data_IF_910214913008
#
_entry.id   IF_910214913008
#
_cell.length_a   1.000
_cell.length_b   1.000
_cell.length_c   1.000
_cell.angle_alpha   90.00
_cell.angle_beta   90.00
_cell.angle_gamma   90.00
#
_symmetry.space_group_name_H-M   'P 1'
#
loop_
_entity.id
_entity.type
_entity.pdbx_description
1 polymer ?
#
# COMPACT_ATOMS: atom_id res chain seq x y z
N UNK A 1 -12.76 14.09 0.22
CA UNK A 1 -12.45 12.84 0.03
C UNK A 1 -11.45 12.20 -0.77
N UNK A 2 -10.74 12.02 -0.84
CA UNK A 2 -10.08 11.57 -2.61
C UNK A 2 -9.56 9.98 -2.00
N UNK A 3 -9.77 8.97 -3.13
CA UNK A 3 -9.55 8.07 -3.38
C UNK A 3 -8.48 7.76 -4.19
N UNK A 4 -7.35 7.02 -3.69
CA UNK A 4 -6.38 6.34 -4.15
C UNK A 4 -6.38 4.76 -3.99
N UNK A 5 -4.92 4.72 -4.93
CA UNK A 5 -4.56 3.37 -5.11
C UNK A 5 -2.71 3.25 -4.90
N UNK A 6 -1.90 2.19 -4.29
CA UNK A 6 -0.54 1.97 -4.12
C UNK A 6 -0.98 0.38 -4.75
N UNK A 7 0.49 0.00 -5.82
CA UNK A 7 0.66 -1.14 -5.96
C UNK A 7 1.99 -1.57 -5.95
N UNK A 8 1.83 -2.54 -4.87
CA UNK A 8 2.84 -3.28 -4.56
C UNK A 8 2.89 -4.77 -4.26
N UNK A 9 4.30 -5.39 -4.24
CA UNK A 9 4.11 -6.96 -3.53
C UNK A 9 2.88 -7.33 -3.00
N UNK A 10 2.45 -8.52 -3.17
CA UNK A 10 1.37 -9.05 -2.21
C UNK A 10 2.36 -9.31 -0.35
N UNK A 11 3.33 -9.89 -0.18
CA UNK A 11 4.23 -9.57 0.86
C UNK A 11 4.09 -8.29 1.53
N UNK A 12 4.53 -7.02 0.72
CA UNK A 12 4.53 -6.04 1.12
C UNK A 12 3.22 -4.74 1.38
N UNK A 13 2.43 -5.52 0.76
CA UNK A 13 0.61 -5.22 1.24
C UNK A 13 0.26 -5.77 2.31
N UNK A 14 0.56 -7.10 2.51
CA UNK A 14 -0.15 -7.93 3.73
C UNK A 14 0.90 -7.15 4.92
N UNK A 15 1.78 -6.94 4.71
CA UNK A 15 2.94 -6.36 5.73
C UNK A 15 2.32 -4.85 6.50
N UNK A 16 2.00 -4.31 4.96
CA UNK A 16 1.08 -3.01 5.41
C UNK A 16 -0.37 -2.87 6.13
N UNK A 17 -1.39 -4.27 5.17
CA UNK A 17 -2.54 -4.48 6.06
C UNK A 17 -2.22 -4.59 7.56
N UNK A 18 -1.19 -5.51 8.00
CA UNK A 18 -1.21 -6.19 9.49
C UNK A 18 -0.70 -4.91 10.26
N UNK A 19 -0.16 -4.58 10.05
CA UNK A 19 1.27 -3.68 10.73
C UNK A 19 0.40 -2.26 10.79
N UNK A 20 -0.39 -2.16 9.71
CA UNK A 20 -1.32 -0.55 9.50
C UNK A 20 -0.29 0.45 9.46
N UNK A 21 1.20 0.28 8.73
CA UNK A 21 2.69 0.97 8.74
C UNK A 21 3.00 0.68 7.29
N UNK A 22 2.84 2.10 6.80
CA UNK A 22 3.71 2.02 5.65
C UNK A 22 5.18 2.38 5.48
N UNK A 23 6.02 1.38 5.02
CA UNK A 23 7.69 1.91 5.56
C UNK A 23 8.11 1.88 4.05
N UNK A 24 8.44 2.72 3.60
CA UNK A 24 9.27 3.20 2.08
C UNK A 24 10.28 2.24 2.06
N UNK A 25 10.83 1.82 1.11
CA UNK A 25 11.98 1.14 1.33
C UNK A 25 13.27 1.66 1.17
N UNK A 26 13.67 2.78 0.63
CA UNK A 26 14.72 3.14 0.89
C UNK A 26 14.53 4.70 0.63
N UNK A 27 14.91 5.89 1.57
CA UNK A 27 14.54 7.41 1.75
C UNK A 27 15.76 7.94 0.34
N UNK A 28 15.22 7.39 -1.07
CA UNK A 28 16.21 8.45 -2.24
C UNK A 28 15.27 9.75 -1.61
N UNK A 29 16.02 10.99 -1.72
CA UNK A 29 15.52 11.95 -1.36
C UNK A 29 14.18 12.66 -1.74
N UNK A 30 13.98 11.83 -2.96
CA UNK A 30 12.26 12.43 -3.76
C UNK A 30 11.35 11.38 -3.15
N UNK A 31 11.91 10.43 -2.51
CA UNK A 31 11.08 8.80 -2.74
C UNK A 31 10.23 8.88 -1.44
N UNK A 32 10.50 9.43 -0.48
CA UNK A 32 10.47 8.91 1.25
C UNK A 32 8.85 8.57 1.35
N UNK A 33 7.88 9.03 0.67
CA UNK A 33 6.36 8.63 0.12
C UNK A 33 6.10 7.78 0.44
N UNK A 34 4.63 7.62 0.43
CA UNK A 34 3.99 6.52 -0.14
C UNK A 34 3.05 7.05 -1.89
N UNK A 35 3.56 6.96 -2.62
CA UNK A 35 2.63 7.20 -3.60
C UNK A 35 1.72 6.41 -4.21
N UNK A 36 0.44 7.09 -4.57
CA UNK A 36 -0.63 6.63 -5.00
C UNK A 36 -1.34 7.22 -6.30
N UNK A 37 -2.25 6.36 -6.44
CA UNK A 37 -2.76 6.65 -8.02
C UNK A 37 -4.20 7.20 -7.72
N UNK A 38 -4.77 8.29 -8.54
CA UNK A 38 -6.05 9.00 -8.13
C UNK A 38 -7.23 7.65 -8.62
N UNK A 39 -7.85 7.37 -8.01
CA UNK A 39 -8.82 6.00 -8.03
C UNK A 39 -10.00 6.38 -9.30
N UNK A 40 -10.01 7.67 -9.60
CA UNK A 40 -11.52 7.86 -10.45
C UNK A 40 -10.82 8.39 -12.11
N UNK A 41 -9.55 7.97 -11.78
CA UNK A 41 -8.46 8.67 -13.29
C UNK A 41 -7.90 7.55 -13.95
N UNK A 42 -9.12 6.49 -14.54
CA UNK A 42 -8.89 5.03 -14.90
C UNK A 42 -8.44 5.34 -16.44
N UNK A 43 -8.33 6.26 -17.31
CA UNK A 43 -8.54 6.31 -18.99
C UNK A 43 -7.51 6.84 -19.01
N UNK A 44 -6.03 6.81 -18.34
CA UNK A 44 -5.04 7.59 -19.08
C UNK A 44 -3.44 7.24 -18.71
N UNK A 45 -3.97 6.54 -17.25
CA UNK A 45 -2.56 6.27 -16.30
C UNK A 45 -2.38 4.21 -16.58
N UNK A 46 -1.02 4.45 -18.04
CA UNK A 46 -0.81 3.31 -18.10
C UNK A 46 0.34 2.79 -16.62
N UNK A 47 -0.31 1.83 -16.14
CA UNK A 47 0.38 1.08 -14.96
C UNK A 47 1.76 0.90 -15.39
N UNK A 48 3.21 1.44 -14.82
CA UNK A 48 4.17 1.04 -15.21
C UNK A 48 4.56 -0.40 -14.61
N UNK A 49 5.17 -1.14 -15.89
CA UNK A 49 5.17 -2.69 -15.51
C UNK A 49 6.69 -2.95 -14.57
N UNK A 50 7.12 -1.69 -13.84
CA UNK A 50 8.11 -1.98 -12.92
C UNK A 50 7.57 -1.92 -11.44
N UNK A 51 6.34 -1.81 -11.60
CA UNK A 51 5.93 -1.45 -9.53
C UNK A 51 5.48 -2.93 -9.45
N UNK A 52 6.48 -3.74 -8.85
CA UNK A 52 6.07 -5.26 -8.67
C UNK A 52 5.14 -5.25 -8.11
N UNK A 53 4.41 -6.02 -9.22
CA UNK A 53 3.16 -6.19 -9.33
C UNK A 53 2.71 -7.40 -8.50
N UNK A 54 1.43 -7.50 -7.69
CA UNK A 54 0.67 -8.62 -7.12
C UNK A 54 -0.19 -7.59 -6.34
N UNK A 55 -0.25 -6.79 -6.13
CA UNK A 55 -1.33 -6.77 -5.23
C UNK A 55 -1.34 -4.77 -5.24
N UNK A 56 -2.86 -4.51 -5.05
CA UNK A 56 -3.70 -3.25 -5.23
C UNK A 56 -4.11 -2.93 -3.83
N UNK A 57 -3.05 -1.75 -3.05
CA UNK A 57 -4.10 -1.27 -1.64
C UNK A 57 -4.97 0.36 -2.12
N UNK A 58 -5.93 -0.23 -1.45
CA UNK A 58 -7.06 1.07 -2.12
C UNK A 58 -6.68 2.38 -0.55
N UNK A 59 -7.30 3.45 -0.52
CA UNK A 59 -6.62 3.96 0.73
C UNK A 59 -7.87 5.48 0.35
N UNK A 60 -8.59 5.77 1.62
CA UNK A 60 -8.90 6.87 1.54
C UNK A 60 -8.38 8.10 2.15
N UNK A 61 -8.18 9.32 1.50
CA UNK A 61 -7.29 10.40 2.53
C UNK A 61 -8.24 11.85 2.75
N UNK A 62 -8.83 12.08 3.98
CA UNK A 62 -9.60 12.91 4.59
C UNK A 62 -9.17 14.33 4.70
N UNK A 63 -8.24 14.27 5.14
CA UNK A 63 -7.15 15.68 5.29
C UNK A 63 -6.85 16.53 4.67
N UNK A 64 -6.20 17.61 5.20
CA UNK A 64 -5.67 18.19 3.69
C UNK A 64 -5.32 17.81 2.41
N UNK A 65 -5.21 18.57 1.53
CA UNK A 65 -4.87 18.31 0.11
C UNK A 65 -3.81 19.64 -0.26
N UNK A 66 -3.06 19.35 -1.00
CA UNK A 66 -1.81 20.72 -1.76
C UNK A 66 -2.14 20.07 -3.21
N UNK A 67 -1.98 21.13 -4.10
CA UNK A 67 -2.47 21.12 -5.05
C UNK A 67 -1.34 21.54 -5.73
N UNK A 68 0.09 20.74 -6.50
CA UNK A 68 0.89 20.98 -7.34
C UNK A 68 0.97 21.04 -8.47
N UNK A 69 1.12 22.01 -9.67
CA UNK A 69 1.46 21.87 -10.91
C UNK A 69 2.83 21.57 -11.58
N UNK A 70 3.39 21.17 -10.72
CA UNK A 70 5.12 20.86 -10.82
C UNK A 70 5.30 19.43 -10.52
N UNK A 71 5.86 18.94 -10.92
CA UNK A 71 5.91 17.42 -10.86
C UNK A 71 7.04 16.96 -9.76
N UNK A 72 7.57 18.02 -9.01
CA UNK A 72 9.00 17.44 -8.08
C UNK A 72 8.24 18.01 -6.66
N UNK A 73 8.17 16.97 -5.89
CA UNK A 73 8.04 17.05 -4.27
C UNK A 73 8.44 18.29 -3.61
N UNK A 74 7.67 18.40 -2.77
CA UNK A 74 8.17 19.53 -2.19
C UNK A 74 9.64 19.04 -1.35
N UNK A 75 10.76 19.67 -1.05
CA UNK A 75 11.96 19.42 -0.26
C UNK A 75 11.55 19.14 0.87
N UNK A 76 10.70 19.77 1.54
CA UNK A 76 9.98 19.28 3.10
C UNK A 76 8.45 19.42 2.98
N UNK A 77 7.88 18.41 2.36
CA UNK A 77 6.39 18.09 2.84
C UNK A 77 5.69 18.05 3.92
N UNK A 78 4.78 18.76 3.87
CA UNK A 78 4.30 18.84 5.45
C UNK A 78 3.98 17.75 5.96
N UNK A 79 4.00 16.68 6.92
CA UNK A 79 3.16 15.83 7.54
C UNK A 79 1.95 15.76 7.60
N UNK A 80 0.92 14.85 7.62
CA UNK A 80 -0.91 14.88 7.59
C UNK A 80 -0.85 15.65 6.10
N UNK A 81 -0.29 15.74 5.16
CA UNK A 81 -0.83 17.19 4.14
C UNK A 81 -0.85 15.63 2.96
N UNK A 82 -1.92 15.84 2.06
CA UNK A 82 -2.08 14.54 0.52
C UNK A 82 -0.98 15.85 -0.35
N UNK A 83 -0.05 15.75 -1.21
CA UNK A 83 0.04 16.03 -2.25
C UNK A 83 -0.38 15.89 -3.18
N UNK A 84 -1.12 16.14 -4.01
CA UNK A 84 -2.12 16.24 -5.40
C UNK A 84 -1.16 16.46 -6.72
N UNK A 85 -0.57 15.58 -7.54
CA UNK A 85 -0.05 15.94 -8.46
C UNK A 85 -0.71 15.02 -9.84
N UNK A 86 -1.80 16.78 -10.06
CA UNK A 86 -2.92 16.56 -11.31
C UNK A 86 -1.91 16.12 -12.27
N UNK A 87 -2.46 15.30 -13.46
CA UNK A 87 -3.71 14.61 -13.02
C UNK A 87 -3.47 13.47 -12.41
N UNK A 88 -2.77 12.87 -12.25
CA UNK A 88 -2.40 11.38 -12.70
C UNK A 88 -1.98 11.06 -11.03
N UNK A 89 -1.29 11.54 -9.93
CA UNK A 89 -0.93 10.99 -8.98
C UNK A 89 -0.74 11.38 -7.64
N UNK A 90 -0.84 10.88 -6.79
CA UNK A 90 -0.63 11.36 -5.60
C UNK A 90 0.31 10.86 -4.48
N UNK A 91 0.53 12.03 -3.47
CA UNK A 91 1.51 11.63 -2.45
C UNK A 91 1.90 12.09 -0.77
N UNK A 92 1.42 10.64 -0.47
CA UNK A 92 1.71 10.96 0.93
C UNK A 92 2.79 11.01 1.96
N UNK A 93 3.43 12.16 2.35
CA UNK A 93 4.91 12.38 3.13
C UNK A 93 4.96 11.21 4.51
N UNK A 94 6.06 10.77 4.38
CA UNK A 94 6.80 10.34 5.79
C UNK A 94 6.47 11.29 7.05
N UNK A 95 6.08 10.78 8.13
CA UNK A 95 5.56 11.51 9.61
C UNK A 95 4.27 11.33 9.73
N UNK A 96 3.30 10.63 8.07
CA UNK A 96 1.38 11.08 8.40
C UNK A 96 1.03 9.84 9.26
N UNK A 97 0.64 10.41 9.93
CA UNK A 97 -0.10 9.68 11.11
C UNK A 97 -1.73 9.53 11.64
N UNK A 98 -2.59 10.62 10.44
CA UNK A 98 -3.66 10.47 10.63
C UNK A 98 -4.05 10.83 8.94
N UNK A 99 -5.43 10.74 8.79
CA UNK A 99 -6.21 11.43 7.52
C UNK A 99 -6.05 10.34 6.71
N UNK A 100 -5.11 8.97 6.51
CA UNK A 100 -4.68 7.87 5.40
C UNK A 100 -5.90 6.71 6.27
N UNK A 101 -6.51 6.53 5.60
CA UNK A 101 -7.48 5.54 5.84
C UNK A 101 -7.44 3.95 4.60
N UNK A 102 -6.78 3.05 5.11
CA UNK A 102 -7.12 1.67 4.29
C UNK A 102 -8.12 1.31 3.84
N UNK A 103 -8.65 1.27 3.06
CA UNK A 103 -10.26 0.63 2.70
C UNK A 103 -10.35 -0.58 1.95
N UNK A 104 -9.38 -1.10 1.78
CA UNK A 104 -9.15 -2.16 0.41
C UNK A 104 -8.02 -2.91 0.41
N UNK A 105 -7.81 -4.52 -0.41
CA UNK A 105 -6.56 -4.67 -0.82
C UNK A 105 -7.28 -5.94 -1.76
N UNK A 106 -6.71 -5.40 -3.13
CA UNK A 106 -6.91 -6.60 -4.38
C UNK A 106 -5.41 -7.02 -4.66
N UNK A 107 -5.90 -8.40 -4.55
CA UNK A 107 -4.38 -9.12 -5.24
C UNK A 107 -5.31 -9.20 -6.34
N UNK A 108 -3.72 -9.66 -7.64
CA UNK A 108 -4.24 -9.71 -8.80
C UNK A 108 -3.99 -11.17 -9.08
N UNK A 109 -4.05 -11.68 -10.05
CA UNK A 109 -4.90 -13.01 -10.83
C UNK A 109 -3.33 -13.52 -10.65
N UNK A 110 -2.31 -13.35 -11.08
CA UNK A 110 -0.93 -13.38 -10.66
C UNK A 110 -0.43 -13.27 -9.58
N UNK A 111 -0.42 -12.68 -8.57
CA UNK A 111 0.01 -12.18 -7.18
C UNK A 111 0.35 -13.04 -6.18
N UNK A 112 -0.59 -14.10 -5.96
CA UNK A 112 -0.59 -15.14 -5.53
C UNK A 112 0.32 -16.27 -5.89
N UNK A 113 0.73 -16.33 -7.28
CA UNK A 113 1.94 -17.26 -7.61
C UNK A 113 3.16 -17.03 -7.02
N UNK A 114 3.65 -15.44 -6.93
CA UNK A 114 4.60 -15.21 -6.26
C UNK A 114 5.41 -15.03 -4.86
N UNK A 115 4.65 -15.05 -3.74
CA UNK A 115 4.40 -14.68 -2.54
C UNK A 115 4.12 -15.67 -1.50
N UNK A 116 3.29 -16.58 -1.71
CA UNK A 116 2.65 -17.55 -1.21
C UNK A 116 3.66 -18.41 -0.54
N UNK A 117 4.96 -17.90 0.04
CA UNK A 117 6.04 -19.17 0.79
C UNK A 117 5.36 -20.08 1.36
N UNK A 118 5.20 -21.28 0.79
CA UNK A 118 4.58 -23.05 1.56
C UNK A 118 5.54 -23.22 2.80
N UNK A 119 4.77 -22.95 3.84
CA UNK A 119 5.21 -22.91 5.25
C UNK A 119 5.45 -24.39 5.39
N UNK A 120 6.95 -24.80 5.98
CA UNK A 120 7.62 -26.07 5.78
C UNK A 120 6.79 -26.66 6.05
N UNK A 121 5.94 -27.08 6.83
CA UNK A 121 4.99 -27.97 7.76
C UNK A 121 4.30 -28.72 6.94
N UNK A 122 4.19 -27.66 5.83
CA UNK A 122 3.02 -28.87 4.67
C UNK A 122 4.02 -29.25 3.64
N UNK A 123 5.11 -29.54 3.87
CA UNK A 123 5.87 -30.78 3.15
C UNK A 123 4.73 -31.90 3.44
N UNK A 124 4.33 -32.12 4.63
CA UNK A 124 3.56 -33.31 4.75
C UNK A 124 1.89 -33.35 4.53
N UNK A 125 1.69 -32.90 3.81
CA UNK A 125 0.04 -32.62 2.88
C UNK A 125 0.16 -31.67 1.78
N UNK A 126 -0.85 -32.15 0.73
CA UNK A 126 -0.30 -31.74 -0.26
C UNK A 126 -0.37 -29.85 -0.45
N UNK A 127 0.90 -29.07 -0.85
CA UNK A 127 1.40 -27.94 -0.68
C UNK A 127 0.16 -27.14 -1.21
N UNK A 128 -0.63 -27.98 -2.32
CA UNK A 128 -1.81 -27.36 -3.31
C UNK A 128 -2.78 -26.83 -2.07
N UNK A 129 -3.53 -27.76 -1.02
CA UNK A 129 -4.58 -27.50 -0.41
C UNK A 129 -3.88 -27.04 1.18
N UNK A 130 -2.72 -26.67 1.08
CA UNK A 130 -1.60 -25.41 1.97
C UNK A 130 -2.11 -24.38 1.39
N UNK A 131 -2.13 -24.16 0.20
CA UNK A 131 -1.79 -22.70 -0.68
C UNK A 131 -3.32 -22.38 -0.42
N UNK A 132 -4.26 -23.30 -1.17
CA UNK A 132 -5.73 -22.42 -0.86
C UNK A 132 -6.07 -22.23 0.62
N UNK A 133 -6.10 -23.00 1.60
CA UNK A 133 -6.32 -22.49 3.22
C UNK A 133 -5.89 -21.04 3.99
N UNK A 134 -4.37 -20.92 2.71
CA UNK A 134 -3.56 -19.81 3.10
C UNK A 134 -4.62 -18.69 2.43
N UNK A 135 -4.87 -18.53 1.10
CA UNK A 135 -5.56 -17.95 0.15
C UNK A 135 -6.98 -17.52 0.61
N UNK A 136 -7.37 -18.44 1.44
CA UNK A 136 -8.99 -17.97 1.80
C UNK A 136 -8.66 -17.33 3.20
N UNK A 137 -7.93 -17.87 4.13
CA UNK A 137 -7.75 -17.20 5.40
C UNK A 137 -7.08 -15.64 5.04
N UNK A 138 -6.26 -15.57 3.93
CA UNK A 138 -5.79 -14.08 3.72
C UNK A 138 -6.99 -13.16 3.27
N UNK A 139 -7.71 -13.62 1.98
CA UNK A 139 -8.79 -13.17 1.85
C UNK A 139 -10.11 -13.18 2.74
N UNK A 140 -10.22 -13.51 4.01
CA UNK A 140 -11.14 -13.33 5.16
C UNK A 140 -10.56 -12.06 5.70
N UNK A 141 -9.14 -12.09 6.09
CA UNK A 141 -8.21 -10.99 6.54
C UNK A 141 -8.65 -9.40 5.66
N UNK A 142 -8.49 -9.57 4.50
CA UNK A 142 -9.13 -8.50 3.69
C UNK A 142 -9.85 -7.95 3.25
N UNK A 143 -10.90 -8.70 3.63
CA UNK A 143 -12.61 -7.99 4.25
C UNK A 143 -12.42 -8.03 4.86
N UNK A 144 -12.15 -8.37 6.34
CA UNK A 144 -12.17 -7.76 7.61
C UNK A 144 -11.82 -6.45 7.43
N UNK A 145 -10.66 -5.95 6.71
CA UNK A 145 -9.72 -4.97 7.36
C UNK A 145 -10.63 -4.05 6.04
N UNK A 146 -11.25 -4.23 4.94
CA UNK A 146 -12.24 -3.57 4.47
C UNK A 146 -13.26 -2.83 5.31
N UNK A 147 -14.08 -3.77 5.87
CA UNK A 147 -15.08 -3.32 6.97
C UNK A 147 -14.39 -1.95 8.37
N UNK A 148 -12.67 -2.21 8.91
CA UNK A 148 -12.96 -1.91 9.85
C UNK A 148 -11.89 -0.26 9.53
N UNK A 149 -11.78 -0.13 7.82
CA UNK A 149 -10.98 1.19 7.29
C UNK A 149 -9.97 1.48 8.12
N UNK A 150 -9.51 0.63 8.80
CA UNK A 150 -8.08 1.51 9.61
C UNK A 150 -7.29 2.13 9.20
N UNK A 151 -6.69 3.57 10.05
CA UNK A 151 -5.52 4.62 9.72
C UNK A 151 -4.32 3.67 9.74
N UNK A 152 -3.21 4.19 8.04
CA UNK A 152 -2.33 3.91 8.36
C UNK A 152 -1.22 4.80 8.20
N UNK A 153 -0.23 4.40 8.64
CA UNK A 153 1.15 5.67 9.43
C UNK A 153 2.08 5.26 8.27
N UNK A 154 2.57 6.75 7.82
CA UNK A 154 3.39 6.38 6.72
C UNK A 154 4.62 6.92 7.65
N UNK A 155 6.19 5.71 8.12
CA UNK A 155 7.18 6.14 8.99
C UNK A 155 8.60 5.97 8.12
N UNK A 156 9.50 6.44 8.40
CA UNK A 156 10.71 6.04 7.95
C UNK A 156 11.51 5.02 9.16
N UNK A 157 10.90 4.93 10.49
CA UNK A 157 11.42 4.07 11.10
C UNK A 157 11.22 2.76 10.82
N UNK A 158 12.40 1.87 11.16
CA UNK A 158 12.25 0.64 10.68
C UNK A 158 12.71 0.37 12.97
N UNK A 159 11.43 -0.04 13.10
CA UNK A 159 11.27 0.10 14.89
C UNK A 159 12.61 -0.26 15.58
N UNK A 160 12.88 0.44 16.57
CA UNK A 160 13.97 0.35 17.59
C UNK A 160 13.46 -0.87 18.07
N UNK A 161 13.79 -1.84 18.63
CA UNK A 161 13.68 -2.98 19.45
C UNK A 161 13.82 -2.18 20.64
N UNK A 162 13.20 -1.81 21.34
CA UNK A 162 12.94 -1.08 22.79
C UNK A 162 13.83 -2.65 23.42
N UNK A 163 14.76 -2.63 24.18
CA UNK A 163 15.30 -3.60 24.65
C UNK A 163 14.66 -3.85 25.71
#
# INVERSE_FOLDING_TARGET
MIEFAHITSVSSALKILRSKVYRPAQPQRSDAGLYGLIANDRSTYSEPTSEYGGARLHFEWTGPVTTRPDWEPPRNPSPNMLNHHLPFRVFVPIGTTRHLRLTGLEITPGGWANDLAVPWHCTMFSAWDCRQKMKIKIQAEIEKMAEMKPNVIVSSERGRRTE
#
